data_IF_544324292151
#
_entry.id   IF_544324292151
#
_cell.length_a   1.000
_cell.length_b   1.000
_cell.length_c   1.000
_cell.angle_alpha   90.00
_cell.angle_beta   90.00
_cell.angle_gamma   90.00
#
_symmetry.space_group_name_H-M   'P 1'
#
loop_
_entity.id
_entity.type
_entity.pdbx_description
1 polymer ?
#
# COMPACT_ATOMS: atom_id res chain seq x y z
N UNK A 1 33.51 58.17 32.81
CA UNK A 1 33.44 57.97 34.48
C UNK A 1 31.68 58.73 34.70
N UNK A 2 31.13 58.09 34.81
CA UNK A 2 30.37 56.67 34.61
C UNK A 2 28.71 56.84 34.84
N UNK A 3 27.95 56.42 33.61
CA UNK A 3 26.43 55.89 33.21
C UNK A 3 25.85 55.29 35.22
N UNK A 4 24.51 55.24 35.37
CA UNK A 4 23.84 53.69 35.18
C UNK A 4 22.76 54.05 34.51
N UNK A 5 22.21 52.79 33.87
CA UNK A 5 21.25 52.26 33.38
C UNK A 5 20.99 50.65 34.22
N UNK A 6 19.57 50.94 34.63
CA UNK A 6 18.66 50.19 35.08
C UNK A 6 19.03 48.98 34.58
N UNK A 7 18.57 47.73 35.66
CA UNK A 7 18.29 46.46 35.72
C UNK A 7 17.18 46.26 35.64
N UNK A 8 16.40 45.06 35.01
CA UNK A 8 15.50 44.35 35.37
C UNK A 8 15.66 43.23 35.56
N UNK A 9 14.90 42.80 36.74
CA UNK A 9 15.28 41.26 37.10
C UNK A 9 14.37 40.14 36.19
N UNK A 10 14.97 39.05 36.36
CA UNK A 10 14.73 37.95 35.71
C UNK A 10 13.62 37.22 36.84
N UNK A 11 12.62 37.04 35.96
CA UNK A 11 11.09 35.71 36.26
C UNK A 11 11.19 35.18 35.44
N UNK A 12 11.64 33.62 35.85
CA UNK A 12 12.04 32.17 35.34
C UNK A 12 10.27 31.66 35.12
N UNK A 13 9.34 32.14 34.45
CA UNK A 13 7.94 31.33 33.96
C UNK A 13 7.85 30.03 33.42
N UNK A 14 8.42 28.88 33.91
CA UNK A 14 7.81 27.74 33.08
C UNK A 14 6.42 27.56 32.55
N UNK A 15 6.63 27.92 30.99
CA UNK A 15 5.02 27.46 30.35
C UNK A 15 5.44 25.64 29.86
N UNK A 16 4.73 25.27 30.53
CA UNK A 16 4.40 23.80 30.29
C UNK A 16 3.69 23.77 29.38
N UNK A 17 3.70 23.44 28.00
CA UNK A 17 2.84 23.16 26.92
C UNK A 17 2.41 21.40 27.01
N UNK A 18 0.90 21.52 27.28
CA UNK A 18 0.58 20.77 27.36
C UNK A 18 0.10 19.89 25.64
N UNK A 19 0.75 19.12 24.64
CA UNK A 19 0.31 19.11 23.81
C UNK A 19 -0.76 18.49 23.47
N UNK A 20 -2.00 18.57 22.88
CA UNK A 20 -3.15 18.19 22.71
C UNK A 20 -3.12 16.82 22.01
N UNK A 21 -3.09 15.75 22.54
CA UNK A 21 -3.44 14.58 21.88
C UNK A 21 -4.42 14.04 22.53
N UNK A 22 -5.84 14.30 21.57
CA UNK A 22 -6.98 14.63 22.01
C UNK A 22 -7.67 15.19 20.78
N UNK A 23 -7.68 14.92 19.63
CA UNK A 23 -8.60 15.09 18.58
C UNK A 23 -8.50 14.41 17.25
N UNK A 24 -9.00 13.39 17.22
CA UNK A 24 -9.48 12.23 16.03
C UNK A 24 -10.34 11.04 16.54
N UNK A 25 -11.47 11.55 17.66
CA UNK A 25 -12.59 10.34 18.10
C UNK A 25 -13.93 10.98 17.52
N UNK A 26 -14.51 11.06 16.00
CA UNK A 26 -15.76 11.60 15.75
C UNK A 26 -15.49 10.70 14.37
N UNK A 27 -17.15 9.54 14.68
CA UNK A 27 -16.98 9.30 13.47
C UNK A 27 -17.60 7.16 13.42
N UNK A 28 -18.59 7.04 14.13
CA UNK A 28 -18.99 5.62 13.71
C UNK A 28 -18.19 4.38 14.77
N UNK A 29 -19.17 3.80 15.53
CA UNK A 29 -19.36 2.44 15.97
C UNK A 29 -18.16 1.49 16.93
N UNK A 30 -17.10 2.42 16.69
CA UNK A 30 -15.15 1.39 16.71
C UNK A 30 -15.20 1.86 17.86
N UNK A 31 -15.40 2.93 18.95
CA UNK A 31 -15.48 3.73 20.06
C UNK A 31 -15.03 2.75 21.13
N UNK A 32 -16.09 1.02 21.03
CA UNK A 32 -16.31 0.16 21.94
C UNK A 32 -14.90 -0.66 21.75
N UNK A 33 -14.41 -0.79 20.98
CA UNK A 33 -13.29 -2.01 20.96
C UNK A 33 -11.82 -1.81 21.58
N UNK A 34 -11.64 -0.74 22.28
CA UNK A 34 -10.96 0.22 23.58
C UNK A 34 -10.97 -0.39 24.69
N UNK A 35 -10.08 -1.62 24.86
CA UNK A 35 -10.30 -2.37 26.25
C UNK A 35 -10.74 -3.69 26.28
N UNK A 36 -11.22 -4.11 25.02
CA UNK A 36 -11.79 -5.60 24.88
C UNK A 36 -10.83 -6.66 24.90
N UNK A 37 -10.70 -7.63 25.99
CA UNK A 37 -9.91 -8.77 25.94
C UNK A 37 -10.62 -9.72 24.46
N UNK A 38 -9.40 -9.10 23.71
CA UNK A 38 -10.50 -10.17 22.54
C UNK A 38 -9.73 -11.85 22.93
N UNK A 39 -10.56 -12.80 23.14
CA UNK A 39 -10.69 -14.26 23.33
C UNK A 39 -9.62 -14.86 22.08
N UNK A 40 -9.13 -15.79 22.37
CA UNK A 40 -8.15 -16.42 21.60
C UNK A 40 -9.36 -17.36 20.33
N UNK A 41 -9.87 -18.19 21.04
CA UNK A 41 -11.12 -19.41 20.67
C UNK A 41 -11.88 -18.71 19.69
N UNK A 42 -12.62 -17.73 20.20
CA UNK A 42 -13.70 -16.76 20.01
C UNK A 42 -12.72 -15.88 18.22
N UNK A 43 -11.97 -15.59 18.21
CA UNK A 43 -11.12 -15.10 16.99
C UNK A 43 -10.82 -16.42 16.59
N UNK A 44 -10.17 -17.38 16.59
CA UNK A 44 -9.94 -18.64 15.36
C UNK A 44 -11.40 -19.17 14.67
N UNK A 45 -12.45 -19.02 15.90
CA UNK A 45 -13.76 -19.33 15.03
C UNK A 45 -14.13 -18.24 14.35
N UNK A 46 -13.75 -17.41 14.51
CA UNK A 46 -14.18 -16.49 12.66
C UNK A 46 -13.19 -16.80 11.90
N UNK A 47 -12.20 -16.75 12.17
CA UNK A 47 -11.09 -16.40 11.12
C UNK A 47 -10.73 -17.72 10.10
N UNK A 48 -10.36 -19.02 10.94
CA UNK A 48 -9.64 -20.23 10.50
C UNK A 48 -10.68 -21.09 9.28
N UNK A 49 -10.35 -21.19 7.91
CA UNK A 49 -10.86 -22.27 7.36
C UNK A 49 -10.82 -23.43 7.85
N UNK A 50 -11.55 -23.92 7.44
CA UNK A 50 -12.07 -25.65 7.62
C UNK A 50 -10.11 -26.45 7.09
N UNK A 51 -9.87 -27.32 8.07
CA UNK A 51 -8.50 -28.33 7.91
C UNK A 51 -8.76 -28.46 5.72
N UNK A 52 -9.51 -29.18 5.47
CA UNK A 52 -9.64 -29.60 4.17
C UNK A 52 -9.50 -28.48 3.53
N UNK A 53 -10.28 -27.86 3.38
CA UNK A 53 -10.16 -26.37 2.32
C UNK A 53 -8.70 -25.70 2.55
N UNK A 54 -8.08 -25.40 3.74
CA UNK A 54 -6.91 -24.87 4.10
C UNK A 54 -5.61 -25.94 3.06
N UNK A 55 -5.78 -27.32 3.51
CA UNK A 55 -5.08 -28.11 2.75
C UNK A 55 -5.08 -28.18 1.00
N UNK A 56 -6.28 -27.90 0.87
CA UNK A 56 -6.81 -28.05 -0.66
C UNK A 56 -6.16 -26.72 -1.42
N UNK A 57 -6.00 -25.51 -0.43
CA UNK A 57 -5.85 -24.80 -1.07
C UNK A 57 -4.30 -24.43 -1.40
N UNK A 58 -3.68 -24.60 -0.19
CA UNK A 58 -1.87 -25.32 -0.24
C UNK A 58 -1.39 -26.06 -1.13
N UNK A 59 -2.12 -27.29 -1.58
CA UNK A 59 -1.58 -27.83 -2.86
C UNK A 59 -1.77 -27.45 -3.73
N UNK A 60 -3.32 -26.51 -4.41
CA UNK A 60 -3.35 -25.96 -5.42
C UNK A 60 -2.35 -24.97 -5.89
N UNK A 61 -1.68 -24.19 -4.87
CA UNK A 61 -0.90 -23.28 -4.90
C UNK A 61 0.64 -23.89 -5.16
N UNK A 62 1.31 -24.94 -4.76
CA UNK A 62 2.20 -25.68 -4.66
C UNK A 62 2.18 -26.43 -5.71
N UNK A 63 0.88 -27.09 -6.34
CA UNK A 63 1.44 -28.11 -7.23
C UNK A 63 0.84 -26.58 -8.72
N UNK A 64 0.72 -26.05 -8.81
CA UNK A 64 -0.08 -24.58 -9.78
C UNK A 64 -1.02 -25.06 -10.12
N UNK A 65 -2.45 -26.29 -9.48
CA UNK A 65 -3.36 -26.59 -10.12
C UNK A 65 -4.53 -26.23 -9.27
N UNK A 66 -5.49 -26.10 -10.03
CA UNK A 66 -6.76 -25.69 -8.80
C UNK A 66 -7.12 -27.17 -8.70
N UNK A 67 -7.34 -28.41 -9.06
CA UNK A 67 -7.55 -29.35 -9.16
C UNK A 67 -6.89 -30.44 -8.34
N UNK A 68 -5.89 -30.01 -7.63
CA UNK A 68 -4.88 -30.93 -6.70
C UNK A 68 -5.52 -30.43 -5.36
N UNK A 69 -6.38 -30.08 -5.30
CA UNK A 69 -7.44 -29.86 -3.96
C UNK A 69 -8.40 -30.97 -3.93
N UNK A 70 -8.55 -31.19 -4.87
CA UNK A 70 -10.27 -32.16 -4.86
C UNK A 70 -10.12 -33.37 -4.05
N UNK A 71 -8.89 -33.95 -3.71
CA UNK A 71 -8.87 -35.30 -2.69
C UNK A 71 -9.70 -34.60 -1.71
N UNK A 72 -9.00 -33.73 -0.74
CA UNK A 72 -9.54 -33.56 0.26
C UNK A 72 -10.58 -32.86 0.61
N UNK A 73 -11.68 -32.44 -0.34
CA UNK A 73 -12.97 -32.89 -0.43
C UNK A 73 -13.33 -33.98 -0.22
N UNK A 74 -12.94 -35.23 -1.14
CA UNK A 74 -13.39 -36.49 -1.20
C UNK A 74 -13.15 -37.02 0.06
N UNK A 75 -11.97 -36.79 0.93
CA UNK A 75 -11.74 -37.31 2.06
C UNK A 75 -12.42 -36.54 3.46
N UNK A 76 -12.95 -36.01 2.95
CA UNK A 76 -14.07 -35.36 4.39
C UNK A 76 -14.83 -36.50 5.05
N UNK A 77 -14.62 -36.53 6.25
CA UNK A 77 -16.12 -37.37 6.79
C UNK A 77 -17.34 -36.80 7.03
N UNK A 78 -18.50 -37.93 6.43
CA UNK A 78 -19.88 -37.62 6.81
C UNK A 78 -20.08 -36.20 7.95
N UNK A 79 -20.32 -35.46 7.13
CA UNK A 79 -20.57 -34.45 8.32
C UNK A 79 -20.44 -33.01 7.87
N UNK A 80 -22.09 -32.17 8.64
CA UNK A 80 -21.98 -30.82 7.52
C UNK A 80 -20.75 -29.87 8.25
N UNK A 81 -20.07 -29.26 7.90
CA UNK A 81 -18.98 -28.20 8.10
C UNK A 81 -19.09 -26.98 7.86
N UNK A 82 -19.66 -26.53 9.06
CA UNK A 82 -20.00 -24.38 8.93
C UNK A 82 -18.68 -23.79 8.38
N UNK A 83 -19.19 -23.04 7.01
CA UNK A 83 -18.11 -21.57 7.18
C UNK A 83 -17.98 -20.92 7.84
N UNK A 84 -16.35 -20.57 8.20
CA UNK A 84 -16.11 -19.45 9.13
C UNK A 84 -17.03 -18.15 8.78
N UNK A 85 -17.08 -17.36 10.00
CA UNK A 85 -18.03 -15.76 9.85
C UNK A 85 -17.20 -14.93 9.09
N UNK A 86 -15.59 -15.12 9.44
CA UNK A 86 -15.38 -14.24 8.15
C UNK A 86 -13.78 -15.16 7.98
N UNK A 87 -13.43 -15.74 7.02
CA UNK A 87 -12.55 -16.65 6.40
C UNK A 87 -11.56 -15.54 6.36
N UNK A 88 -10.00 -15.83 6.50
CA UNK A 88 -9.18 -14.90 6.61
C UNK A 88 -7.44 -15.55 6.18
N UNK A 89 -6.52 -15.04 5.35
CA UNK A 89 -5.78 -14.88 4.91
C UNK A 89 -4.82 -13.99 5.36
N UNK A 90 -3.38 -13.96 5.49
CA UNK A 90 -2.50 -12.99 5.76
C UNK A 90 -1.36 -12.98 4.96
N UNK A 91 -0.97 -12.42 4.21
CA UNK A 91 0.12 -12.20 3.73
C UNK A 91 1.41 -11.21 4.57
N UNK A 92 2.94 -11.63 4.81
CA UNK A 92 3.58 -11.20 5.32
C UNK A 92 4.75 -11.02 4.63
N UNK A 93 5.88 -10.27 4.80
CA UNK A 93 6.54 -10.31 4.22
C UNK A 93 7.65 -10.03 5.48
N UNK A 94 8.38 -11.00 6.14
CA UNK A 94 9.16 -11.44 7.09
C UNK A 94 10.25 -10.26 7.23
N UNK A 95 10.98 -10.04 5.85
CA UNK A 95 11.90 -9.07 6.12
C UNK A 95 11.76 -7.55 6.76
N UNK A 96 10.71 -7.20 6.39
CA UNK A 96 9.77 -5.91 7.04
C UNK A 96 9.61 -6.05 8.37
N UNK A 97 9.49 -4.43 8.72
CA UNK A 97 9.30 -4.13 10.19
C UNK A 97 10.77 -4.51 11.23
N UNK A 98 11.57 -4.08 10.98
CA UNK A 98 13.10 -4.01 11.30
C UNK A 98 12.92 -5.57 12.35
N UNK A 99 13.32 -6.85 11.60
CA UNK A 99 13.66 -8.29 12.06
C UNK A 99 12.15 -8.23 12.84
N UNK A 100 11.00 -7.70 13.38
CA UNK A 100 9.72 -8.47 13.65
C UNK A 100 9.24 -9.24 13.03
N UNK A 101 9.70 -9.30 11.59
CA UNK A 101 8.03 -9.78 10.62
C UNK A 101 7.95 -11.16 11.11
N UNK A 102 9.77 -11.95 11.34
CA UNK A 102 9.63 -13.16 11.65
C UNK A 102 8.55 -14.02 12.94
N UNK A 103 9.28 -13.17 13.93
CA UNK A 103 7.96 -13.21 15.03
C UNK A 103 6.65 -13.14 15.01
N UNK A 104 6.58 -11.90 14.28
CA UNK A 104 5.19 -11.58 14.01
C UNK A 104 4.25 -12.49 13.16
N UNK A 105 4.99 -13.75 11.97
CA UNK A 105 4.65 -14.64 11.13
C UNK A 105 4.48 -15.94 12.39
N UNK A 106 5.33 -15.98 13.01
CA UNK A 106 4.82 -16.95 13.77
C UNK A 106 3.60 -17.04 14.63
N UNK A 107 3.29 -15.90 15.26
CA UNK A 107 2.27 -15.50 16.43
C UNK A 107 1.01 -15.24 15.46
N UNK A 108 0.81 -15.14 14.12
CA UNK A 108 0.03 -14.91 13.49
C UNK A 108 -0.64 -16.76 12.86
N UNK A 109 0.38 -17.56 12.81
CA UNK A 109 0.59 -18.73 12.76
C UNK A 109 -0.49 -19.40 13.83
N UNK A 110 0.16 -19.28 14.72
CA UNK A 110 -0.42 -19.47 16.53
C UNK A 110 -2.18 -18.92 16.69
N UNK A 111 -2.38 -17.66 16.24
CA UNK A 111 -3.80 -17.19 16.13
C UNK A 111 -4.68 -17.95 14.99
N UNK A 112 -3.82 -18.05 13.96
CA UNK A 112 -4.91 -18.92 12.70
C UNK A 112 -4.83 -20.10 12.66
N UNK A 113 -3.77 -20.38 11.35
CA UNK A 113 -2.98 -21.73 11.13
C UNK A 113 -2.19 -21.40 10.30
N UNK A 114 -1.30 -22.30 9.82
CA UNK A 114 0.33 -21.95 8.89
C UNK A 114 -0.19 -21.45 7.75
N UNK A 115 -1.47 -22.63 6.76
CA UNK A 115 -2.07 -22.98 6.04
C UNK A 115 -2.06 -21.40 5.17
N UNK A 116 -3.08 -20.56 6.23
CA UNK A 116 -3.54 -19.12 6.17
C UNK A 116 -2.62 -18.04 6.02
N UNK A 117 -0.82 -18.45 6.91
CA UNK A 117 0.22 -17.38 6.86
C UNK A 117 1.19 -17.52 5.16
N UNK A 118 0.88 -16.52 4.69
CA UNK A 118 1.45 -16.47 3.55
C UNK A 118 2.74 -15.71 3.35
N UNK A 119 3.86 -16.55 3.19
CA UNK A 119 5.34 -15.50 3.46
C UNK A 119 5.28 -15.28 1.79
N UNK A 120 5.57 -13.70 1.73
CA UNK A 120 5.78 -13.16 0.23
C UNK A 120 7.00 -13.40 -0.84
N UNK A 121 7.66 -14.22 0.25
CA UNK A 121 8.75 -14.78 -0.13
C UNK A 121 9.13 -16.44 -0.98
N UNK A 122 8.06 -17.22 -0.10
CA UNK A 122 7.74 -18.04 -0.62
C UNK A 122 6.22 -18.10 -1.92
N UNK A 123 5.43 -17.35 -1.16
CA UNK A 123 3.83 -17.68 -1.95
C UNK A 123 3.59 -16.74 -2.91
N UNK A 124 3.94 -15.92 -4.44
CA UNK A 124 3.41 -14.90 -4.65
C UNK A 124 2.14 -14.79 -4.68
N UNK A 125 1.31 -13.41 -4.82
CA UNK A 125 0.04 -13.32 -4.67
C UNK A 125 -1.10 -13.82 -5.58
N UNK A 126 -0.12 -13.25 -6.93
CA UNK A 126 -0.47 -13.77 -8.13
C UNK A 126 -1.03 -15.67 -7.93
N UNK A 127 -0.03 -16.31 -7.33
CA UNK A 127 -0.20 -17.32 -6.82
C UNK A 127 -1.50 -17.63 -6.34
N UNK A 128 -1.72 -16.91 -5.17
CA UNK A 128 -3.10 -17.31 -4.10
C UNK A 128 -4.26 -17.02 -5.45
N UNK A 129 -4.61 -15.67 -6.09
CA UNK A 129 -5.14 -15.58 -6.92
C UNK A 129 -5.68 -16.86 -8.04
N UNK A 130 -4.82 -17.33 -8.31
CA UNK A 130 -4.92 -18.23 -9.71
C UNK A 130 -5.06 -19.45 -8.97
N UNK A 131 -4.59 -20.17 -8.23
CA UNK A 131 -4.98 -21.34 -7.42
C UNK A 131 -5.14 -21.72 -6.23
N UNK A 132 -4.88 -20.60 -5.18
CA UNK A 132 -5.91 -20.84 -4.16
C UNK A 132 -7.37 -19.91 -4.08
N UNK A 133 -7.76 -19.21 -4.51
CA UNK A 133 -8.73 -18.79 -5.07
C UNK A 133 -9.98 -19.53 -5.83
N UNK A 134 -8.71 -20.18 -7.20
CA UNK A 134 -9.06 -21.18 -8.12
C UNK A 134 -9.78 -22.22 -7.06
N UNK A 135 -8.75 -22.65 -6.48
CA UNK A 135 -9.23 -24.09 -5.78
C UNK A 135 -10.66 -24.10 -5.08
N UNK A 136 -10.75 -22.73 -4.51
CA UNK A 136 -12.32 -22.44 -3.80
C UNK A 136 -13.53 -22.84 -4.72
N UNK A 137 -13.30 -21.78 -5.55
CA UNK A 137 -13.85 -21.85 -6.88
C UNK A 137 -14.60 -23.08 -7.12
N UNK A 138 -13.58 -23.96 -7.30
CA UNK A 138 -13.50 -25.18 -8.83
C UNK A 138 -14.33 -26.25 -6.82
N UNK A 139 -14.16 -26.27 -5.84
CA UNK A 139 -15.02 -26.95 -4.61
C UNK A 139 -16.07 -26.57 -4.77
N UNK A 140 -16.51 -24.67 -4.93
CA UNK A 140 -18.07 -24.69 -4.70
C UNK A 140 -18.48 -25.21 -6.21
N UNK A 141 -17.88 -25.06 -7.53
CA UNK A 141 -18.92 -25.46 -8.47
C UNK A 141 -18.96 -27.42 -8.39
N UNK A 142 -17.86 -28.24 -7.45
CA UNK A 142 -18.20 -29.37 -7.71
C UNK A 142 -18.93 -29.51 -6.32
N UNK A 143 -19.99 -28.77 -6.07
CA UNK A 143 -21.13 -28.55 -5.23
C UNK A 143 -20.66 -28.17 -3.04
N UNK A 144 -19.72 -28.02 -3.02
CA UNK A 144 -19.08 -28.18 -1.88
C UNK A 144 -19.89 -26.14 -1.04
N UNK A 145 -20.80 -26.45 -0.46
CA UNK A 145 -21.54 -25.03 0.16
C UNK A 145 -20.45 -24.15 0.71
N UNK A 146 -19.40 -25.27 1.77
CA UNK A 146 -18.66 -24.10 2.60
C UNK A 146 -17.55 -23.86 2.05
N UNK A 147 -16.59 -24.30 0.47
CA UNK A 147 -15.93 -23.42 0.02
C UNK A 147 -16.67 -22.69 -0.93
N UNK A 148 -18.04 -22.59 -1.51
CA UNK A 148 -18.44 -21.35 -1.81
C UNK A 148 -19.03 -20.07 -1.10
N UNK A 149 -19.32 -20.62 0.43
CA UNK A 149 -19.26 -19.27 1.33
C UNK A 149 -18.05 -19.12 1.76
N UNK A 150 -16.97 -19.51 2.18
CA UNK A 150 -15.64 -19.40 2.30
C UNK A 150 -14.93 -18.27 1.21
N UNK A 151 -15.39 -18.49 0.20
CA UNK A 151 -14.99 -17.98 -1.14
C UNK A 151 -15.73 -16.51 -1.74
N UNK A 152 -16.83 -16.24 -0.73
CA UNK A 152 -17.81 -15.20 -0.69
C UNK A 152 -17.29 -14.10 0.08
N UNK A 153 -16.53 -14.98 1.31
CA UNK A 153 -16.56 -14.19 2.67
C UNK A 153 -15.19 -13.80 2.90
N UNK A 154 -13.86 -14.20 1.79
CA UNK A 154 -12.81 -14.35 2.37
C UNK A 154 -11.85 -13.11 2.44
N UNK A 155 -11.25 -12.66 3.33
CA UNK A 155 -10.98 -11.60 3.64
C UNK A 155 -9.73 -11.70 3.59
N UNK A 156 -8.48 -10.34 3.18
CA UNK A 156 -6.91 -10.26 3.09
C UNK A 156 -6.45 -9.34 3.82
N UNK A 157 -5.52 -9.68 4.45
CA UNK A 157 -4.25 -8.94 5.53
C UNK A 157 -3.33 -9.00 5.43
N UNK A 158 -3.08 -7.98 4.94
CA UNK A 158 -1.23 -7.53 4.51
C UNK A 158 -0.23 -7.36 5.57
N UNK A 159 0.59 -7.59 6.20
CA UNK A 159 1.33 -7.43 6.71
C UNK A 159 2.47 -6.41 6.11
N UNK A 160 2.65 -5.09 5.96
CA UNK A 160 4.09 -4.88 5.16
C UNK A 160 3.79 -3.15 5.24
N UNK A 161 4.39 -2.74 4.18
CA UNK A 161 4.54 -0.84 3.74
C UNK A 161 3.87 -0.94 2.65
N UNK A 162 3.66 0.18 2.01
CA UNK A 162 2.51 0.73 1.15
C UNK A 162 2.65 -0.08 -0.33
N UNK A 163 4.34 -0.49 -0.35
CA UNK A 163 4.55 -1.70 -1.49
C UNK A 163 4.23 -3.00 -1.92
N UNK A 164 4.03 -3.40 -0.71
CA UNK A 164 4.21 -4.90 -0.65
C UNK A 164 2.47 -4.93 -0.61
N UNK A 165 1.49 -3.72 0.53
CA UNK A 165 -0.31 -3.73 0.39
C UNK A 165 -0.29 -3.35 -1.08
N UNK A 166 0.23 -2.70 -2.16
CA UNK A 166 -0.02 -1.84 -3.52
C UNK A 166 -0.01 -3.64 -4.52
N UNK A 167 1.42 -4.15 -4.15
CA UNK A 167 1.77 -5.67 -4.97
C UNK A 167 0.24 -6.47 -4.59
N UNK A 168 0.03 -6.83 -3.37
CA UNK A 168 -1.78 -7.42 -3.46
C UNK A 168 -2.53 -7.06 -3.76
N UNK A 169 -2.71 -5.77 -3.63
CA UNK A 169 -4.27 -5.29 -4.20
C UNK A 169 -3.97 -5.44 -5.70
N UNK A 170 -2.63 -5.01 -6.57
CA UNK A 170 -2.74 -5.15 -7.84
C UNK A 170 -2.93 -6.80 -8.50
N UNK A 171 -2.28 -7.65 -7.60
CA UNK A 171 -2.94 -9.08 -8.43
C UNK A 171 -4.22 -9.51 -7.78
N UNK A 172 -4.35 -9.18 -6.84
CA UNK A 172 -6.50 -9.06 -6.59
C UNK A 172 -7.26 -8.53 -7.60
N UNK A 173 -6.82 -7.19 -7.88
CA UNK A 173 -7.86 -6.39 -8.71
C UNK A 173 -7.87 -7.22 -10.50
N UNK A 174 -7.11 -8.23 -10.71
CA UNK A 174 -6.99 -8.64 -11.53
C UNK A 174 -8.41 -9.84 -11.58
N UNK A 175 -8.75 -10.41 -10.14
CA UNK A 175 -10.25 -10.67 -10.38
C UNK A 175 -11.34 -10.27 -10.98
N UNK A 176 -11.21 -8.90 -10.69
CA UNK A 176 -12.31 -7.71 -11.43
C UNK A 176 -11.89 -7.57 -12.86
N UNK A 177 -10.80 -7.43 -13.36
CA UNK A 177 -10.82 -7.59 -15.05
C UNK A 177 -11.27 -8.92 -15.57
N UNK A 178 -11.23 -10.39 -15.04
CA UNK A 178 -11.10 -11.22 -15.32
C UNK A 178 -12.75 -11.61 -14.97
N UNK A 179 -13.89 -10.57 -14.75
CA UNK A 179 -15.29 -10.94 -13.70
C UNK A 179 -15.08 -11.74 -12.89
N UNK A 180 -14.17 -12.17 -12.02
CA UNK A 180 -14.20 -13.08 -10.88
C UNK A 180 -14.68 -12.22 -9.42
N UNK A 181 -15.62 -12.16 -9.77
CA UNK A 181 -16.31 -11.58 -7.98
C UNK A 181 -16.96 -12.85 -6.81
N UNK A 182 -16.53 -12.69 -5.97
CA UNK A 182 -16.21 -11.19 -5.11
C UNK A 182 -14.73 -11.22 -5.06
N UNK A 183 -14.38 -9.78 -5.46
CA UNK A 183 -12.66 -9.07 -4.99
C UNK A 183 -12.18 -9.51 -3.50
N UNK A 184 -11.86 -9.79 -2.72
CA UNK A 184 -11.52 -9.99 -1.40
C UNK A 184 -11.22 -8.68 -0.78
N UNK A 185 -12.00 -8.02 0.42
CA UNK A 185 -11.77 -6.58 0.86
C UNK A 185 -10.26 -7.28 1.78
N UNK A 186 -9.23 -5.96 1.56
CA UNK A 186 -8.08 -6.31 2.03
C UNK A 186 -7.85 -5.25 3.62
N UNK A 187 -7.12 -5.59 4.65
CA UNK A 187 -7.16 -4.98 5.61
C UNK A 187 -5.46 -4.71 5.71
N UNK A 188 -5.02 -4.11 6.45
CA UNK A 188 -3.45 -3.86 6.37
C UNK A 188 -2.71 -3.62 8.10
N UNK A 189 -1.71 -4.42 7.97
CA UNK A 189 -0.87 -4.17 9.43
C UNK A 189 0.10 -3.31 9.08
N UNK A 190 0.63 -1.95 9.51
CA UNK A 190 1.61 -1.53 8.94
C UNK A 190 3.08 -1.53 9.44
N UNK A 191 3.46 -2.55 8.52
CA UNK A 191 5.16 -2.69 9.30
C UNK A 191 6.38 -2.19 8.33
N UNK A 192 5.53 -0.99 7.55
CA UNK A 192 6.60 -0.09 6.69
C UNK A 192 6.81 0.88 7.43
N UNK A 193 7.40 2.34 7.09
CA UNK A 193 8.31 3.58 7.80
C UNK A 193 7.09 4.23 7.41
N UNK A 194 6.52 4.67 5.92
CA UNK A 194 5.58 5.79 5.43
C UNK A 194 4.46 5.02 5.66
N UNK A 195 3.55 4.18 5.99
CA UNK A 195 1.96 3.74 6.15
C UNK A 195 1.16 4.53 5.71
N UNK A 196 1.23 5.04 4.58
CA UNK A 196 0.11 6.31 4.10
C UNK A 196 -1.36 5.66 3.65
N UNK A 197 -1.39 4.40 2.78
CA UNK A 197 -2.53 3.47 2.70
C UNK A 197 -2.96 3.05 4.37
N UNK A 198 -2.13 2.44 5.17
CA UNK A 198 -2.80 2.55 6.48
C UNK A 198 -3.46 3.43 7.37
N UNK A 199 -2.67 4.39 7.34
CA UNK A 199 -3.28 5.93 7.99
C UNK A 199 -4.40 6.58 7.11
N UNK A 200 -4.40 6.51 5.99
CA UNK A 200 -5.65 6.77 5.14
C UNK A 200 -6.78 5.94 5.50
N UNK A 201 -6.86 4.38 5.94
CA UNK A 201 -8.02 3.88 5.99
C UNK A 201 -8.20 3.39 7.53
N UNK A 202 -7.18 4.39 8.46
CA UNK A 202 -7.25 4.34 9.91
C UNK A 202 -6.55 3.18 10.58
N UNK A 203 -6.23 2.19 9.70
CA UNK A 203 -5.27 1.05 10.43
C UNK A 203 -4.10 1.79 11.37
N UNK A 204 -3.87 2.89 11.23
CA UNK A 204 -2.59 3.54 11.54
C UNK A 204 -1.77 3.57 10.93
N UNK A 205 -0.19 4.30 11.94
CA UNK A 205 1.04 5.14 11.47
C UNK A 205 2.01 4.02 11.71
N UNK A 206 2.27 2.83 12.26
CA UNK A 206 3.29 2.36 12.77
C UNK A 206 2.99 0.71 13.43
N UNK A 207 3.03 -0.19 13.58
CA UNK A 207 3.00 -1.23 14.15
C UNK A 207 3.58 -1.04 15.98
N UNK A 208 2.91 -1.23 17.11
CA UNK A 208 2.61 -0.43 18.37
C UNK A 208 3.57 -1.64 19.06
N UNK A 209 4.04 -0.86 20.18
CA UNK A 209 5.10 -1.59 20.94
C UNK A 209 4.72 -3.16 21.70
N UNK A 210 3.76 -2.54 22.20
CA UNK A 210 2.71 -3.82 22.81
C UNK A 210 2.06 -4.60 21.45
N UNK A 211 2.57 -5.23 20.44
CA UNK A 211 2.04 -5.95 19.49
C UNK A 211 1.47 -6.93 19.75
N UNK A 212 1.82 -7.94 20.87
CA UNK A 212 0.88 -9.10 21.24
C UNK A 212 -0.32 -9.00 21.04
N UNK A 213 -0.75 -7.98 21.85
CA UNK A 213 -2.13 -7.74 21.93
C UNK A 213 -2.67 -6.78 20.93
N UNK A 214 -2.10 -6.19 20.06
CA UNK A 214 -2.60 -5.26 19.28
C UNK A 214 -2.91 -6.45 17.90
N UNK A 215 -2.59 -7.52 17.48
CA UNK A 215 -2.64 -8.63 16.44
C UNK A 215 -3.88 -8.54 16.75
N UNK A 216 -4.34 -8.86 17.49
CA UNK A 216 -5.62 -9.86 17.98
C UNK A 216 -6.66 -8.65 17.41
N UNK A 217 -6.42 -7.32 18.26
CA UNK A 217 -8.03 -6.51 17.67
C UNK A 217 -7.62 -6.12 16.44
N UNK A 218 -6.56 -6.42 16.05
CA UNK A 218 -6.46 -6.25 14.69
C UNK A 218 -7.39 -6.71 13.62
N UNK A 219 -6.89 -8.19 13.47
CA UNK A 219 -7.29 -9.22 13.21
C UNK A 219 -9.31 -8.90 13.22
N UNK A 220 -9.20 -9.14 14.42
CA UNK A 220 -10.49 -8.86 14.78
C UNK A 220 -11.36 -7.56 13.77
N UNK A 221 -10.51 -6.63 14.13
CA UNK A 221 -11.51 -5.14 13.32
C UNK A 221 -11.35 -5.62 12.09
N UNK A 222 -10.14 -5.99 11.59
CA UNK A 222 -10.60 -6.33 9.47
C UNK A 222 -11.24 -7.73 9.94
N UNK A 223 -11.61 -8.57 10.60
CA UNK A 223 -13.25 -9.01 10.43
C UNK A 223 -14.90 -8.68 10.61
N UNK A 224 -14.86 -7.90 11.39
CA UNK A 224 -15.96 -7.11 11.53
C UNK A 224 -16.13 -6.10 11.10
N UNK A 225 -14.77 -5.18 10.95
CA UNK A 225 -14.88 -3.65 9.75
C UNK A 225 -15.28 -3.97 8.61
N UNK A 226 -16.08 -2.43 8.53
CA UNK A 226 -16.73 -2.26 7.25
C UNK A 226 -15.62 -1.89 6.37
N UNK A 227 -15.62 -1.97 4.88
CA UNK A 227 -15.68 -2.17 3.53
C UNK A 227 -15.56 -0.81 2.67
N UNK A 228 -14.54 -0.29 2.95
CA UNK A 228 -14.07 1.27 2.08
C UNK A 228 -13.86 0.62 0.73
N UNK A 229 -13.96 1.52 -0.30
CA UNK A 229 -13.95 1.72 -1.39
C UNK A 229 -12.17 1.99 -1.82
N UNK A 230 -11.59 2.04 -2.57
CA UNK A 230 -9.99 2.51 -2.75
C UNK A 230 -10.34 2.63 -4.57
N UNK A 231 -10.12 3.74 -4.80
CA UNK A 231 -9.68 4.24 -6.23
C UNK A 231 -8.27 3.72 -6.99
N UNK A 232 -7.77 3.86 -7.77
CA UNK A 232 -6.70 3.58 -8.39
C UNK A 232 -6.54 4.02 -9.38
N UNK A 233 -5.06 4.63 -10.01
CA UNK A 233 -4.75 5.19 -10.92
C UNK A 233 -4.38 3.50 -12.00
N UNK A 234 -4.69 4.09 -13.20
CA UNK A 234 -3.71 3.06 -14.50
C UNK A 234 -2.94 4.07 -14.75
N UNK A 235 -1.75 3.83 -14.74
CA UNK A 235 -0.51 4.50 -15.38
C UNK A 235 0.55 3.64 -16.45
N UNK A 236 0.36 4.32 -17.66
CA UNK A 236 1.09 3.88 -18.76
C UNK A 236 2.45 4.45 -19.20
N UNK A 237 3.61 4.31 -19.16
CA UNK A 237 4.69 4.75 -19.41
C UNK A 237 5.15 4.22 -20.54
N UNK A 238 5.66 4.83 -21.71
CA UNK A 238 6.10 4.78 -22.66
C UNK A 238 7.44 5.32 -22.88
N UNK A 239 8.18 4.61 -23.43
CA UNK A 239 10.14 5.20 -23.75
C UNK A 239 10.65 4.48 -24.88
N UNK A 240 11.44 5.64 -24.89
CA UNK A 240 12.36 5.04 -26.83
C UNK A 240 13.00 3.65 -26.26
N UNK A 241 13.28 2.57 -27.86
CA UNK A 241 13.67 0.76 -27.72
C UNK A 241 15.09 1.60 -27.60
N UNK A 242 15.89 0.67 -26.40
CA UNK A 242 17.11 0.47 -26.52
C UNK A 242 17.58 0.50 -25.09
N UNK A 243 16.93 1.32 -24.19
CA UNK A 243 17.43 1.21 -22.95
C UNK A 243 16.83 -0.07 -21.92
N UNK A 244 17.48 -0.74 -21.43
CA UNK A 244 17.37 -1.81 -20.07
C UNK A 244 16.50 -1.13 -18.77
N UNK A 245 15.77 -1.26 -18.65
CA UNK A 245 14.65 -0.44 -17.62
C UNK A 245 14.46 -1.38 -17.04
N UNK A 246 14.71 -1.44 -15.28
CA UNK A 246 14.03 -2.82 -14.29
C UNK A 246 12.98 -2.12 -13.34
N UNK A 247 11.63 -2.14 -13.94
CA UNK A 247 10.13 -1.52 -13.73
C UNK A 247 9.85 -2.14 -12.38
N UNK A 248 9.36 -1.22 -11.56
CA UNK A 248 9.21 -1.75 -10.27
C UNK A 248 8.07 -2.77 -10.39
N UNK A 249 7.64 -3.84 -9.06
CA UNK A 249 6.63 -4.87 -9.45
C UNK A 249 5.22 -4.13 -9.94
N UNK A 250 4.94 -3.34 -9.70
CA UNK A 250 3.62 -2.65 -9.87
C UNK A 250 3.69 -2.24 -11.67
N UNK A 251 4.71 -2.29 -12.20
CA UNK A 251 4.08 -1.96 -14.09
C UNK A 251 4.90 -3.06 -14.40
N UNK A 252 4.37 -3.54 -15.20
CA UNK A 252 4.69 -4.82 -16.27
C UNK A 252 4.87 -4.12 -17.74
N UNK A 253 5.97 -4.41 -18.11
CA UNK A 253 5.99 -4.33 -19.84
C UNK A 253 4.97 -5.37 -20.88
N UNK A 254 4.06 -4.39 -21.36
CA UNK A 254 3.04 -4.78 -22.12
C UNK A 254 3.46 -4.80 -23.81
N UNK A 255 4.39 -4.11 -24.33
CA UNK A 255 4.48 -4.23 -25.66
C UNK A 255 5.35 -2.90 -25.87
N UNK A 256 5.92 -3.14 -27.55
CA UNK A 256 6.12 -2.50 -28.21
C UNK A 256 5.02 -1.23 -29.09
N UNK A 257 4.97 -0.35 -29.16
CA UNK A 257 4.22 0.85 -29.70
C UNK A 257 4.94 2.31 -30.61
N UNK A 258 4.18 2.98 -31.16
CA UNK A 258 4.49 3.93 -31.94
C UNK A 258 4.36 4.85 -31.61
N UNK A 259 5.73 5.88 -31.55
CA UNK A 259 5.29 7.19 -30.43
C UNK A 259 4.57 8.36 -31.22
N UNK A 260 4.00 8.17 -32.18
CA UNK A 260 3.03 9.38 -32.69
C UNK A 260 1.87 9.53 -31.89
N UNK A 261 1.40 10.31 -30.88
CA UNK A 261 0.62 10.34 -30.53
C UNK A 261 0.52 12.43 -30.96
N UNK A 262 0.59 12.61 -31.88
CA UNK A 262 0.73 14.42 -31.75
C UNK A 262 0.87 15.29 -31.03
N UNK A 263 2.01 15.26 -29.73
CA UNK A 263 2.36 15.64 -29.13
C UNK A 263 3.72 16.45 -29.57
N UNK A 264 3.68 17.48 -28.83
CA UNK A 264 5.22 18.01 -29.51
C UNK A 264 6.32 17.43 -28.33
N UNK A 265 6.99 16.62 -29.09
CA UNK A 265 8.50 15.81 -28.12
C UNK A 265 9.42 16.64 -28.79
N UNK A 266 11.06 17.23 -27.63
CA UNK A 266 11.65 17.35 -28.61
C UNK A 266 13.15 16.49 -28.58
N UNK A 267 13.21 16.47 -29.47
CA UNK A 267 14.17 15.55 -29.98
C UNK A 267 14.09 14.27 -31.47
N UNK A 268 14.67 13.35 -32.03
CA UNK A 268 14.33 12.23 -32.32
C UNK A 268 13.66 11.34 -32.01
N UNK A 269 12.73 10.71 -32.01
CA UNK A 269 11.88 9.74 -32.00
C UNK A 269 12.19 8.61 -32.61
N UNK A 270 12.55 7.31 -31.57
CA UNK A 270 12.64 5.69 -32.36
C UNK A 270 11.42 5.32 -32.81
N UNK A 271 11.56 4.65 -34.05
CA UNK A 271 10.03 4.53 -34.23
C UNK A 271 9.61 3.45 -33.73
N UNK A 272 10.00 2.86 -32.51
CA UNK A 272 9.98 1.80 -31.74
C UNK A 272 9.80 2.16 -30.42
N UNK A 273 8.99 2.34 -29.66
CA UNK A 273 8.97 2.37 -28.62
C UNK A 273 8.75 1.20 -27.31
N UNK A 274 9.35 0.94 -25.95
CA UNK A 274 8.38 0.06 -24.68
C UNK A 274 7.33 0.28 -24.09
N UNK A 275 6.53 0.05 -23.84
CA UNK A 275 5.14 -0.25 -23.32
C UNK A 275 5.20 -0.78 -21.98
N UNK A 276 5.09 0.32 -20.57
CA UNK A 276 4.82 -0.18 -19.81
C UNK A 276 3.51 0.39 -18.69
N UNK A 277 2.77 -0.86 -17.38
CA UNK A 277 1.12 -0.40 -17.93
C UNK A 277 1.48 -1.09 -16.34
N UNK A 278 0.54 0.21 -15.48
CA UNK A 278 0.45 -0.39 -14.38
C UNK A 278 -0.60 -0.15 -13.29
N UNK A 279 -0.86 -0.40 -12.08
CA UNK A 279 -1.71 -0.09 -11.24
C UNK A 279 -1.33 0.66 -9.34
N UNK A 280 -1.30 2.26 -9.18
CA UNK A 280 -0.60 2.90 -8.44
C UNK A 280 -2.32 3.11 -7.42
N UNK A 281 -1.95 2.86 -6.30
CA UNK A 281 -2.83 2.84 -4.70
C UNK A 281 -3.04 4.16 -4.68
N UNK A 282 -1.39 4.55 -4.30
CA UNK A 282 -0.90 5.93 -3.45
C UNK A 282 -0.62 7.07 -4.06
N UNK A 283 0.39 6.93 -4.55
CA UNK A 283 0.98 8.48 -5.61
C UNK A 283 1.65 7.75 -6.41
N UNK A 284 1.64 8.59 -7.96
CA UNK A 284 3.44 8.88 -8.60
C UNK A 284 3.82 10.18 -8.91
N UNK A 285 5.17 10.46 -8.65
CA UNK A 285 5.57 11.36 -8.90
C UNK A 285 6.54 11.59 -9.47
N UNK A 286 7.13 13.26 -9.86
CA UNK A 286 8.11 13.26 -11.04
C UNK A 286 9.03 14.07 -10.35
N UNK A 287 10.34 14.26 -11.36
CA UNK A 287 11.23 15.58 -10.35
C UNK A 287 12.01 14.87 -8.86
N UNK A 288 11.71 16.18 -8.12
CA UNK A 288 13.17 16.05 -6.65
C UNK A 288 12.11 15.13 -6.18
N UNK A 289 10.94 14.92 -6.00
CA UNK A 289 10.07 13.45 -5.01
C UNK A 289 10.74 12.56 -4.96
N UNK A 290 10.54 11.94 -6.98
CA UNK A 290 10.92 10.48 -7.11
C UNK A 290 12.82 10.38 -7.52
N UNK A 291 13.33 11.56 -7.03
CA UNK A 291 14.78 11.22 -6.77
C UNK A 291 15.53 10.79 -5.61
N UNK A 292 14.46 11.92 -4.74
CA UNK A 292 14.70 11.19 -3.07
C UNK A 292 14.23 10.22 -3.07
N UNK A 293 13.08 9.44 -3.33
CA UNK A 293 12.80 8.31 -2.94
C UNK A 293 13.69 7.07 -3.87
N UNK A 294 14.60 7.58 -5.00
CA UNK A 294 15.16 6.82 -5.37
C UNK A 294 16.52 6.74 -5.00
N UNK A 295 17.28 7.86 -4.10
CA UNK A 295 18.23 8.25 -4.01
C UNK A 295 17.90 7.16 -2.30
N UNK A 296 17.47 7.04 -1.29
CA UNK A 296 16.53 6.62 -0.26
C UNK A 296 16.78 4.80 -0.92
N UNK A 297 15.50 4.65 -1.51
CA UNK A 297 15.86 3.30 -2.07
C UNK A 297 16.94 2.66 -2.53
N UNK A 298 18.37 3.08 -3.34
CA UNK A 298 19.79 2.81 -3.52
C UNK A 298 20.07 2.29 -1.95
N UNK A 299 20.03 3.76 -1.40
CA UNK A 299 21.08 3.43 0.20
C UNK A 299 20.06 2.17 0.81
N UNK A 300 19.06 2.20 0.71
CA UNK A 300 18.28 0.92 1.52
C UNK A 300 19.11 -0.67 1.05
N UNK A 301 19.41 -0.87 -0.33
CA UNK A 301 19.76 -1.76 -1.17
C UNK A 301 21.20 -1.69 -0.95
N UNK A 302 21.85 -1.09 -1.05
CA UNK A 302 23.71 -1.11 -0.73
C UNK A 302 24.24 -0.94 0.51
N UNK A 303 23.09 -0.36 1.57
CA UNK A 303 23.57 -0.61 2.85
C UNK A 303 22.23 -0.35 3.72
N UNK A 304 21.87 -1.68 4.20
CA UNK A 304 20.29 -2.89 4.33
C UNK A 304 20.81 -1.97 6.40
N UNK A 305 22.05 -2.18 6.45
CA UNK A 305 22.20 -2.26 8.29
C UNK A 305 21.92 -0.35 8.40
N UNK A 306 21.91 0.62 7.61
CA UNK A 306 21.73 1.75 7.77
C UNK A 306 19.96 2.39 8.01
N UNK A 307 19.16 1.23 6.77
CA UNK A 307 17.73 1.35 7.47
C UNK A 307 17.35 0.65 7.77
N UNK A 308 17.31 0.19 9.01
CA UNK A 308 16.77 -1.30 9.77
C UNK A 308 15.30 -0.60 10.64
N UNK A 309 15.26 0.95 10.78
CA UNK A 309 14.02 1.32 11.53
C UNK A 309 13.59 2.38 10.94
N UNK A 310 12.16 1.98 11.44
CA UNK A 310 10.63 4.14 10.50
C UNK A 310 11.87 4.77 10.50
N UNK A 311 12.60 5.41 11.89
CA UNK A 311 12.41 6.35 12.33
C UNK A 311 13.93 7.11 11.69
N UNK A 312 14.85 5.69 11.92
CA UNK A 312 15.87 5.98 11.27
C UNK A 312 15.96 6.27 9.26
N UNK A 313 15.11 5.84 8.88
CA UNK A 313 14.64 5.50 7.60
C UNK A 313 13.73 7.34 7.47
N UNK A 314 13.33 7.66 8.30
CA UNK A 314 12.84 9.08 8.20
C UNK A 314 13.74 10.21 8.05
N UNK A 315 15.07 9.80 9.43
CA UNK A 315 15.97 10.82 9.22
C UNK A 315 17.10 10.81 8.08
N UNK A 316 16.97 9.91 7.65
CA UNK A 316 17.66 9.79 6.23
C UNK A 316 17.02 10.18 5.33
N UNK A 317 16.05 10.11 5.03
CA UNK A 317 14.89 10.60 3.96
C UNK A 317 14.81 12.08 3.81
N UNK A 318 14.63 12.89 5.10
CA UNK A 318 14.67 14.14 5.66
C UNK A 318 16.13 15.02 5.26
N UNK A 319 17.47 13.74 5.53
CA UNK A 319 18.73 13.89 4.47
C UNK A 319 18.73 14.16 3.37
N UNK A 320 18.30 13.40 2.36
CA UNK A 320 18.14 13.90 1.14
C UNK A 320 17.60 14.30 0.67
N UNK A 321 16.54 14.80 0.96
CA UNK A 321 15.29 15.88 0.71
C UNK A 321 16.24 17.19 1.12
N UNK A 322 17.01 17.74 2.18
CA UNK A 322 17.87 18.43 2.58
C UNK A 322 19.47 19.15 1.49
N UNK A 323 19.87 17.98 1.07
CA UNK A 323 21.28 17.98 0.07
C UNK A 323 20.27 17.88 -0.99
N UNK A 324 18.82 17.72 -1.33
CA UNK A 324 18.42 17.80 -3.01
C UNK A 324 17.71 18.99 -3.51
N UNK A 325 16.96 20.05 -2.69
CA UNK A 325 16.42 20.57 -2.21
C UNK A 325 16.02 21.69 -1.40
N UNK A 326 16.70 21.81 -0.68
CA UNK A 326 15.98 22.92 0.55
C UNK A 326 17.69 23.78 0.95
N UNK A 327 18.54 23.25 1.02
CA UNK A 327 19.30 23.94 1.74
C UNK A 327 21.17 23.71 0.52
N UNK A 328 21.41 22.83 0.33
CA UNK A 328 22.23 22.41 -1.11
C UNK A 328 22.15 22.30 -2.13
N UNK A 329 22.43 22.08 -3.25
CA UNK A 329 21.99 21.99 -4.56
C UNK A 329 22.71 20.85 -5.12
N UNK A 330 22.24 19.61 -5.57
CA UNK A 330 23.08 19.90 -7.49
C UNK A 330 21.70 19.05 -8.24
N UNK A 331 20.50 19.75 -8.47
CA UNK A 331 19.62 19.44 -9.48
C UNK A 331 20.00 19.32 -10.99
N UNK A 332 21.00 18.53 -11.13
CA UNK A 332 21.97 18.21 -12.34
C UNK A 332 22.62 19.50 -12.37
N UNK A 333 24.20 19.01 -13.32
CA UNK A 333 25.63 20.27 -13.19
C UNK A 333 25.52 20.91 -14.25
N UNK A 334 24.41 20.69 -15.30
CA UNK A 334 23.72 21.40 -16.31
C UNK A 334 23.00 22.30 -15.96
N UNK A 335 22.65 23.80 -16.23
CA UNK A 335 21.82 24.83 -15.59
C UNK A 335 20.67 24.71 -16.63
N UNK A 336 20.75 24.11 -17.65
CA UNK A 336 19.61 23.60 -18.59
C UNK A 336 18.91 22.85 -18.39
N UNK A 337 18.87 22.01 -17.08
CA UNK A 337 18.08 20.36 -16.80
C UNK A 337 17.79 20.77 -15.59
N UNK A 338 18.00 22.23 -14.44
CA UNK A 338 17.30 22.26 -13.32
C UNK A 338 16.23 22.50 -13.12
N UNK A 339 15.30 23.32 -14.23
CA UNK A 339 13.48 23.66 -14.20
C UNK A 339 13.15 22.01 -14.42
N UNK A 340 12.21 21.92 -13.86
CA UNK A 340 11.08 20.58 -14.62
C UNK A 340 10.77 21.02 -15.83
N UNK A 341 10.49 22.78 -16.01
CA UNK A 341 9.40 23.25 -17.21
C UNK A 341 10.77 22.87 -18.48
N UNK A 342 11.99 22.40 -17.93
CA UNK A 342 12.64 22.81 -19.16
C UNK A 342 12.66 21.13 -19.71
N UNK A 343 12.40 20.30 -18.81
CA UNK A 343 12.61 18.74 -18.90
C UNK A 343 11.49 17.99 -19.29
N UNK A 344 10.36 18.67 -18.84
CA UNK A 344 8.67 18.34 -19.06
C UNK A 344 7.90 19.08 -19.73
N UNK A 345 6.67 18.67 -20.47
CA UNK A 345 5.61 19.30 -20.78
C UNK A 345 4.47 18.26 -20.29
N UNK A 346 3.56 19.02 -19.91
CA UNK A 346 2.20 18.23 -19.18
C UNK A 346 1.16 18.83 -19.85
N UNK A 347 0.18 17.57 -19.72
CA UNK A 347 -0.67 18.09 -21.18
C UNK A 347 -1.94 17.44 -20.21
N UNK A 348 -3.17 17.76 -20.29
CA UNK A 348 -4.72 17.16 -19.72
C UNK A 348 -5.81 16.94 -20.85
N UNK A 349 -6.34 15.78 -21.05
CA UNK A 349 -7.34 15.46 -21.69
C UNK A 349 -8.61 15.29 -21.23
N UNK A 350 -9.21 16.06 -21.33
CA UNK A 350 -10.88 16.31 -20.18
C UNK A 350 -11.70 14.99 -21.13
N UNK A 351 -12.40 14.22 -20.67
CA UNK A 351 -12.94 12.96 -20.90
C UNK A 351 -14.47 13.25 -22.27
N UNK A 352 -14.69 14.57 -22.38
CA UNK A 352 -15.64 15.14 -23.58
C UNK A 352 -14.85 15.79 -24.33
N UNK A 353 -13.55 16.07 -24.32
CA UNK A 353 -12.58 16.70 -25.42
C UNK A 353 -11.59 15.74 -26.33
N UNK A 354 -11.47 15.63 -27.43
CA UNK A 354 -10.62 15.11 -28.56
C UNK A 354 -8.88 15.37 -27.86
N UNK A 355 -9.24 16.71 -27.98
CA UNK A 355 -7.65 17.32 -27.72
C UNK A 355 -6.98 17.43 -26.75
N UNK A 356 -5.53 17.24 -26.66
CA UNK A 356 -4.57 17.98 -25.58
C UNK A 356 -4.23 18.78 -25.12
N UNK A 357 -4.98 19.16 -23.96
CA UNK A 357 -4.44 20.83 -23.18
C UNK A 357 -2.89 21.02 -22.81
N UNK A 358 -1.72 21.67 -23.34
CA UNK A 358 -0.81 22.16 -22.89
C UNK A 358 -1.45 22.68 -21.24
N UNK A 359 -0.55 22.19 -19.91
CA UNK A 359 -0.56 22.70 -18.74
C UNK A 359 1.01 23.13 -18.99
N UNK A 360 0.92 24.79 -18.31
CA UNK A 360 2.06 25.26 -17.90
C UNK A 360 2.97 24.99 -16.63
N UNK A 361 4.02 24.53 -16.98
CA UNK A 361 4.84 24.18 -15.56
C UNK A 361 5.45 25.48 -14.87
N UNK A 362 5.18 25.70 -13.61
CA UNK A 362 5.59 27.02 -13.41
C UNK A 362 7.27 26.79 -13.43
N UNK A 363 8.39 27.71 -13.32
CA UNK A 363 9.86 27.68 -13.26
C UNK A 363 10.52 27.22 -11.44
N UNK A 364 9.57 27.58 -10.81
CA UNK A 364 9.76 27.25 -9.49
C UNK A 364 9.41 25.96 -9.08
N UNK A 365 8.71 25.03 -9.80
CA UNK A 365 8.31 23.87 -9.37
C UNK A 365 9.34 22.44 -9.32
N UNK A 366 9.46 21.98 -8.45
CA UNK A 366 10.40 21.04 -8.35
C UNK A 366 10.61 19.87 -8.51
N UNK A 367 8.72 19.39 -8.63
CA UNK A 367 8.17 17.88 -8.76
C UNK A 367 6.58 18.27 -8.30
N UNK A 368 6.27 17.28 -9.19
CA UNK A 368 4.44 16.97 -9.68
C UNK A 368 4.24 15.41 -8.59
N UNK A 369 3.36 15.49 -8.29
CA UNK A 369 3.09 14.40 -7.70
C UNK A 369 1.32 13.98 -7.33
N UNK A 370 0.90 13.49 -8.30
CA UNK A 370 -0.13 12.96 -8.65
C UNK A 370 -0.70 11.91 -7.74
N UNK A 371 -1.48 12.46 -6.36
CA UNK A 371 -1.98 11.66 -5.14
C UNK A 371 -3.30 11.32 -5.35
N UNK A 372 -3.26 9.37 -5.07
CA UNK A 372 -4.95 8.94 -4.56
C UNK A 372 -5.15 9.09 -2.84
N UNK A 373 -4.48 9.40 -2.62
CA UNK A 373 -4.74 9.46 -0.88
C UNK A 373 -4.45 10.87 -0.22
N UNK A 374 -5.26 10.99 0.57
CA UNK A 374 -4.89 12.29 1.05
C UNK A 374 -4.01 12.55 1.87
N UNK A 375 -3.23 11.01 2.79
CA UNK A 375 -1.40 11.01 3.37
C UNK A 375 -0.90 10.85 2.21
N UNK A 376 0.31 11.20 2.44
CA UNK A 376 1.38 11.37 1.88
C UNK A 376 3.06 11.78 2.67
N UNK A 377 4.38 11.07 1.87
CA UNK A 377 5.14 11.48 2.90
C UNK A 377 5.18 11.14 4.12
N UNK A 378 4.56 9.72 4.77
CA UNK A 378 5.08 9.37 6.58
C UNK A 378 3.30 10.19 7.30
N UNK A 379 2.43 10.52 6.41
CA UNK A 379 1.38 11.02 7.12
C UNK A 379 0.86 12.56 6.93
N UNK A 380 1.80 13.43 5.95
CA UNK A 380 1.41 14.90 5.74
C UNK A 380 0.13 14.51 5.27
N UNK A 381 -0.88 15.70 5.01
CA UNK A 381 -1.90 15.88 4.42
C UNK A 381 -1.71 17.26 3.83
N UNK A 382 -1.34 17.10 2.00
CA UNK A 382 -1.24 18.15 1.48
C UNK A 382 -1.95 19.13 1.09
N UNK A 383 -3.51 18.12 0.96
CA UNK A 383 -4.35 18.68 1.30
C UNK A 383 -4.80 19.78 2.27
N UNK A 384 -4.26 19.54 3.14
CA UNK A 384 -5.01 20.31 4.72
C UNK A 384 -6.30 20.21 5.39
N UNK A 385 -7.03 20.88 5.57
CA UNK A 385 -8.17 20.52 6.09
C UNK A 385 -8.88 21.67 5.15
N UNK A 386 -9.45 20.76 3.78
CA UNK A 386 -10.10 21.56 2.63
C UNK A 386 -11.30 21.70 3.41
N UNK A 387 -12.48 22.91 2.66
CA UNK A 387 -13.16 24.07 3.46
C UNK A 387 -14.48 22.52 2.69
N UNK A 388 -15.68 22.54 3.81
CA UNK A 388 -17.27 21.62 2.87
C UNK A 388 -17.14 22.21 1.39
N UNK A 389 -17.18 23.70 1.00
CA UNK A 389 -17.22 24.04 -0.58
C UNK A 389 -16.66 23.70 -1.46
N UNK A 390 -15.50 22.89 -0.89
CA UNK A 390 -14.61 22.67 -2.20
C UNK A 390 -14.72 20.98 -1.95
N UNK A 391 -15.12 20.53 -1.18
CA UNK A 391 -15.61 19.31 -1.43
C UNK A 391 -16.84 18.94 -2.14
N UNK A 392 -17.48 19.88 -2.01
CA UNK A 392 -18.96 19.53 -3.19
C UNK A 392 -18.98 20.50 -4.37
N UNK A 393 -17.55 20.90 -4.38
CA UNK A 393 -17.35 21.65 -5.85
C UNK A 393 -16.57 19.94 -7.02
N UNK A 394 -15.70 19.42 -5.90
CA UNK A 394 -14.75 18.33 -6.59
C UNK A 394 -15.69 17.08 -6.19
N UNK A 395 -16.50 16.48 -6.95
CA UNK A 395 -17.50 15.47 -6.25
C UNK A 395 -16.50 14.17 -5.60
N UNK A 396 -16.04 14.62 -4.55
CA UNK A 396 -16.00 13.41 -3.80
C UNK A 396 -16.78 12.55 -3.55
N UNK A 397 -16.78 11.30 -4.16
CA UNK A 397 -17.32 10.29 -3.54
C UNK A 397 -16.66 9.64 -2.29
N UNK A 398 -17.39 10.48 -1.08
CA UNK A 398 -17.12 9.41 0.21
C UNK A 398 -17.48 8.53 0.40
#
# INVERSE_FOLDING_TARGET
MDSPSSIGESSTARIITRSSMIDSIKGCALSGLVGIRVDKEELRRRLIMPDYLRLAMVDAIKSKDVDAGEQHFKLRGPGEILPPEAPMVVFINPRSGGRNGQVLKERLQELMSEEQVFDLSQVKPNEFVLYGLGCLEKLATSGDHCAKETREKIRVVVAGGDGTVGWVLGCLGELNRMGREPVPPVAIVPLGTGNDLSRSFGWGGSFPFVWKSAIKRTLLRASVGPVCRLDSWHLTVQMPSGELVDPPHSLKRTGEFSLDQGLEIAGELADKGSCYEGVFYNYFSVGMDAQVAYGFHHLRNEKPHLAQGPVTNKIIYSGYSCTQGWFFTPCISDPSLRGLNNILRMYIKRVHCSEWEKIPVPTSVRSIVALNLHNYGSGRNPWGNLKPEYLEKVRYIS
#
